data_IF_059962158155
#
_entry.id   IF_059962158155
#
_cell.length_a   1.000
_cell.length_b   1.000
_cell.length_c   1.000
_cell.angle_alpha   90.00
_cell.angle_beta   90.00
_cell.angle_gamma   90.00
#
_symmetry.space_group_name_H-M   'P 1'
#
loop_
_entity.id
_entity.type
_entity.pdbx_description
1 polymer ?
#
# COMPACT_ATOMS: atom_id res chain seq x y z
N UNK A 1 -6.56 -2.45 -21.59
CA UNK A 1 -5.96 -3.57 -22.09
C UNK A 1 -6.31 -4.32 -20.71
N UNK A 2 -6.65 -5.43 -21.36
CA UNK A 2 -7.32 -6.64 -20.13
C UNK A 2 -6.01 -7.07 -19.79
N UNK A 3 -5.43 -6.83 -18.29
CA UNK A 3 -4.75 -7.65 -18.13
C UNK A 3 -5.17 -9.23 -17.71
N UNK A 4 -4.29 -10.53 -18.31
CA UNK A 4 -4.47 -11.93 -18.18
C UNK A 4 -4.44 -11.80 -16.30
N UNK A 5 -5.08 -12.85 -16.10
CA UNK A 5 -5.40 -13.24 -15.03
C UNK A 5 -3.52 -14.14 -14.59
N UNK A 6 -2.76 -14.60 -15.32
CA UNK A 6 -1.92 -15.00 -14.88
C UNK A 6 -0.32 -13.73 -14.91
N UNK A 7 -0.71 -12.64 -15.92
CA UNK A 7 0.04 -11.44 -15.78
C UNK A 7 -0.17 -10.52 -14.08
N UNK A 8 -1.45 -11.00 -13.97
CA UNK A 8 -1.81 -10.14 -12.52
C UNK A 8 -0.68 -11.16 -11.51
N UNK A 9 -1.39 -12.73 -11.89
CA UNK A 9 -0.27 -13.23 -10.65
C UNK A 9 1.26 -13.17 -10.52
N UNK A 10 1.82 -13.29 -11.83
CA UNK A 10 3.22 -13.33 -11.88
C UNK A 10 3.41 -11.52 -11.53
N UNK A 11 3.37 -10.41 -11.55
CA UNK A 11 3.42 -9.50 -10.92
C UNK A 11 3.08 -9.27 -9.91
N UNK A 12 1.91 -9.89 -9.15
CA UNK A 12 1.46 -10.00 -7.59
C UNK A 12 3.11 -10.82 -6.86
N UNK A 13 2.95 -11.86 -7.52
CA UNK A 13 4.63 -12.44 -7.23
C UNK A 13 5.55 -12.45 -7.25
N UNK A 14 5.91 -11.48 -8.21
CA UNK A 14 7.15 -10.67 -8.04
C UNK A 14 7.31 -9.49 -7.17
N UNK A 15 6.06 -8.53 -6.53
CA UNK A 15 6.36 -7.67 -5.82
C UNK A 15 6.31 -8.61 -4.15
N UNK A 16 5.91 -9.67 -4.16
CA UNK A 16 5.76 -10.11 -2.90
C UNK A 16 6.96 -10.64 -2.81
N UNK A 17 7.61 -11.38 -3.15
CA UNK A 17 9.12 -11.56 -3.54
C UNK A 17 9.66 -10.93 -3.39
N UNK A 18 9.98 -9.75 -4.06
CA UNK A 18 10.72 -8.63 -3.78
C UNK A 18 10.91 -7.71 -2.80
N UNK A 19 9.58 -7.61 -2.28
CA UNK A 19 9.23 -7.08 -0.97
C UNK A 19 9.83 -8.04 0.53
N UNK A 20 9.90 -9.20 0.13
CA UNK A 20 9.91 -9.95 0.89
C UNK A 20 11.61 -10.62 1.06
N UNK A 21 12.32 -10.44 0.10
CA UNK A 21 14.00 -10.46 -0.05
C UNK A 21 14.34 -9.36 0.63
N UNK A 22 13.72 -7.87 0.38
CA UNK A 22 13.93 -6.64 1.03
C UNK A 22 14.09 -6.42 2.23
N UNK A 23 13.12 -6.82 2.94
CA UNK A 23 12.70 -7.47 4.65
C UNK A 23 13.38 -8.12 4.88
N UNK A 24 13.15 -9.54 4.81
CA UNK A 24 13.97 -10.33 5.35
C UNK A 24 15.46 -10.72 4.98
N UNK A 25 16.34 -10.78 4.02
CA UNK A 25 17.20 -10.96 3.39
C UNK A 25 18.58 -9.01 3.92
N UNK A 26 17.40 -8.00 3.51
CA UNK A 26 18.20 -6.83 3.87
C UNK A 26 18.19 -6.26 5.10
N UNK A 27 16.85 -6.40 5.57
CA UNK A 27 16.46 -5.67 6.51
C UNK A 27 16.54 -6.34 8.01
N UNK A 28 16.01 -7.90 8.22
CA UNK A 28 16.22 -8.69 9.29
C UNK A 28 17.50 -8.99 9.92
N UNK A 29 18.28 -9.48 8.41
CA UNK A 29 19.96 -9.32 8.44
C UNK A 29 20.28 -8.35 9.14
N UNK A 30 19.81 -6.97 9.17
CA UNK A 30 21.13 -5.69 9.55
C UNK A 30 20.31 -5.18 11.12
N UNK A 31 19.44 -5.79 11.03
CA UNK A 31 18.50 -4.66 12.01
C UNK A 31 17.73 -5.31 14.00
N UNK A 32 17.76 -6.46 13.18
CA UNK A 32 16.26 -7.56 14.39
C UNK A 32 15.17 -6.56 14.51
N UNK A 33 15.01 -5.08 14.60
CA UNK A 33 13.66 -4.58 15.05
C UNK A 33 12.65 -5.05 13.98
N UNK A 34 11.66 -5.65 14.62
CA UNK A 34 10.30 -6.06 13.89
C UNK A 34 9.35 -5.10 13.08
N UNK A 35 9.62 -3.92 13.54
CA UNK A 35 8.73 -2.70 14.13
C UNK A 35 8.57 -2.14 12.24
N UNK A 36 9.65 -1.86 11.53
CA UNK A 36 10.08 -1.44 9.96
C UNK A 36 9.44 -2.11 9.06
N UNK A 37 9.60 -3.62 9.37
CA UNK A 37 9.62 -4.22 8.11
C UNK A 37 7.84 -4.83 8.05
N UNK A 38 7.01 -4.70 9.10
CA UNK A 38 5.28 -4.74 9.25
C UNK A 38 4.99 -3.20 8.24
N UNK A 39 5.34 -2.15 8.42
CA UNK A 39 5.68 -1.11 7.99
C UNK A 39 5.85 -1.01 6.61
N UNK A 40 7.00 -1.48 6.37
CA UNK A 40 7.46 -1.64 4.76
C UNK A 40 6.56 -2.32 3.93
N UNK A 41 5.87 -4.07 4.41
CA UNK A 41 4.99 -4.40 3.60
C UNK A 41 3.51 -4.27 3.47
N UNK A 42 3.29 -3.67 4.31
CA UNK A 42 2.27 -2.67 4.45
C UNK A 42 1.73 -1.82 3.70
N UNK A 43 3.04 -1.17 3.90
CA UNK A 43 2.72 0.11 2.11
C UNK A 43 2.86 -0.54 0.70
N UNK A 44 3.70 -1.30 0.76
CA UNK A 44 3.98 -1.96 -0.63
C UNK A 44 2.55 -2.72 -0.78
N UNK A 45 2.37 -3.76 -0.61
CA UNK A 45 1.19 -3.95 -0.71
C UNK A 45 -0.19 -3.57 -0.79
N UNK A 46 0.09 -1.96 0.01
CA UNK A 46 -0.81 -0.79 -0.20
C UNK A 46 -0.86 -0.59 -1.84
N UNK A 47 0.41 -0.03 -1.93
CA UNK A 47 0.50 0.63 -2.92
C UNK A 47 0.40 -0.36 -4.70
N UNK A 48 0.32 -1.69 -4.59
CA UNK A 48 0.50 -2.53 -5.37
C UNK A 48 -1.12 -2.48 -5.84
N UNK A 49 -1.82 -2.58 -4.27
CA UNK A 49 -3.51 -3.04 -4.51
C UNK A 49 -4.08 -1.36 -5.43
N UNK A 50 -3.47 -0.52 -4.64
CA UNK A 50 -4.24 1.00 -5.74
C UNK A 50 -3.08 0.65 -6.92
N UNK A 51 -2.13 0.63 -8.00
CA UNK A 51 -1.85 0.66 -8.55
C UNK A 51 -2.48 -0.40 -9.37
N UNK A 52 -3.32 -1.21 -9.38
CA UNK A 52 -3.32 -2.32 -9.82
C UNK A 52 -5.06 -2.03 -9.73
N UNK A 53 -5.39 -1.75 -8.98
CA UNK A 53 -7.48 -0.98 -8.84
C UNK A 53 -7.32 -0.03 -9.96
N UNK A 54 -6.18 1.47 -10.07
CA UNK A 54 -5.82 2.18 -11.27
C UNK A 54 -5.81 1.93 -12.29
N UNK A 55 -5.28 0.46 -12.63
CA UNK A 55 -5.33 0.18 -14.43
C UNK A 55 -6.50 -0.71 -15.08
N UNK A 56 -7.79 -0.66 -13.74
CA UNK A 56 -9.03 -1.21 -14.07
C UNK A 56 -9.93 0.20 -14.20
N UNK A 57 -9.76 1.28 -13.28
CA UNK A 57 -10.50 2.29 -13.52
C UNK A 57 -9.76 3.51 -13.06
N UNK A 58 -10.63 4.31 -14.07
CA UNK A 58 -9.74 5.84 -14.12
C UNK A 58 -9.95 6.64 -12.73
N UNK A 59 -8.77 6.69 -11.73
CA UNK A 59 -8.54 7.77 -10.79
C UNK A 59 -8.77 9.10 -11.22
N UNK A 60 -10.03 9.88 -10.41
CA UNK A 60 -10.45 10.93 -10.42
C UNK A 60 -9.18 12.26 -10.24
N UNK A 61 -9.33 12.88 -10.16
CA UNK A 61 -8.75 14.08 -9.33
C UNK A 61 -8.85 13.99 -7.80
N UNK A 62 -9.96 14.55 -7.67
CA UNK A 62 -10.34 13.89 -6.18
C UNK A 62 -9.85 12.89 -5.35
N UNK A 63 -9.33 11.69 -5.79
CA UNK A 63 -8.82 10.65 -5.25
C UNK A 63 -7.24 11.29 -4.71
N UNK A 64 -6.93 11.74 -5.73
CA UNK A 64 -5.20 12.30 -5.53
C UNK A 64 -5.17 13.13 -4.12
N UNK A 65 -6.28 14.05 -4.49
CA UNK A 65 -6.60 15.63 -3.39
C UNK A 65 -6.87 14.34 -1.94
N UNK A 66 -7.68 13.28 -1.91
CA UNK A 66 -8.03 12.48 -0.89
C UNK A 66 -7.38 11.38 -0.06
N UNK A 67 -6.18 11.36 -0.93
CA UNK A 67 -4.78 10.48 -0.58
C UNK A 67 -3.72 11.50 0.06
N UNK A 68 -3.51 12.82 -0.62
CA UNK A 68 -2.82 13.80 -0.11
C UNK A 68 -3.42 14.43 1.29
N UNK A 69 -4.59 14.33 0.95
CA UNK A 69 -4.95 15.52 2.36
C UNK A 69 -4.72 14.02 3.56
N UNK A 70 -4.73 12.94 3.67
CA UNK A 70 -4.70 12.01 4.69
C UNK A 70 -3.27 12.14 5.18
N UNK A 71 -2.30 11.63 3.79
CA UNK A 71 -0.92 11.81 4.10
C UNK A 71 -0.53 12.84 5.11
N UNK A 72 -1.30 14.01 4.96
CA UNK A 72 -0.99 15.48 5.38
C UNK A 72 -1.05 15.41 6.86
N UNK A 73 -2.57 14.81 7.20
CA UNK A 73 -2.79 14.34 8.52
C UNK A 73 -1.69 13.74 9.14
N UNK A 74 -1.22 12.24 8.11
CA UNK A 74 -0.12 11.58 9.32
C UNK A 74 0.95 12.23 9.43
N UNK A 75 1.17 12.99 8.75
CA UNK A 75 2.15 13.85 8.81
C UNK A 75 2.35 14.85 9.85
N UNK A 76 1.25 15.20 10.13
CA UNK A 76 1.03 16.87 11.24
C UNK A 76 0.50 16.07 12.83
N UNK A 77 0.93 14.98 13.26
CA UNK A 77 1.61 14.81 14.56
C UNK A 77 2.30 15.15 15.22
N UNK A 78 2.35 15.75 16.59
CA UNK A 78 3.69 16.12 16.72
C UNK A 78 4.35 15.03 17.19
N UNK A 79 4.23 13.77 17.84
CA UNK A 79 4.95 13.17 17.74
C UNK A 79 5.93 12.02 16.91
N UNK A 80 6.81 12.19 16.93
CA UNK A 80 7.36 11.15 15.54
C UNK A 80 6.74 9.60 15.57
N UNK A 81 5.51 9.55 14.90
CA UNK A 81 5.24 8.33 14.91
C UNK A 81 6.27 7.13 14.48
N UNK A 82 6.62 6.03 15.34
CA UNK A 82 6.99 4.84 14.87
C UNK A 82 6.67 4.47 13.59
N UNK A 83 7.94 4.31 12.71
CA UNK A 83 7.59 3.75 10.76
C UNK A 83 6.58 2.61 11.07
N UNK A 84 6.31 1.40 12.47
CA UNK A 84 5.58 0.61 12.32
C UNK A 84 4.37 0.94 12.00
N UNK A 85 3.82 2.60 13.25
CA UNK A 85 2.52 3.01 13.32
C UNK A 85 2.11 3.63 11.46
N UNK A 86 2.69 4.26 11.43
CA UNK A 86 2.84 4.71 9.86
C UNK A 86 2.50 3.86 8.88
N UNK A 87 3.06 2.50 8.92
CA UNK A 87 2.57 1.27 8.40
C UNK A 87 1.17 0.92 8.50
N UNK A 88 0.47 0.46 9.85
CA UNK A 88 -0.59 0.08 10.14
C UNK A 88 -1.58 1.54 9.36
N UNK A 89 -1.49 2.71 9.72
CA UNK A 89 -2.13 3.84 9.12
C UNK A 89 -2.50 3.56 7.31
N UNK A 90 -1.35 3.72 7.00
CA UNK A 90 -1.39 3.07 5.57
C UNK A 90 -2.15 1.98 5.24
N UNK A 91 -1.63 1.19 5.53
CA UNK A 91 -2.94 -0.38 5.39
C UNK A 91 -3.92 -0.39 6.02
N UNK A 92 -4.38 0.69 6.59
CA UNK A 92 -6.10 0.74 6.95
C UNK A 92 -6.57 2.11 6.01
N UNK A 93 -5.85 2.59 5.88
CA UNK A 93 -5.89 3.88 4.47
C UNK A 93 -6.28 2.97 3.21
N UNK A 94 -5.15 2.12 2.89
CA UNK A 94 -5.90 1.11 1.45
C UNK A 94 -7.08 0.53 1.72
N UNK A 95 -7.15 -0.23 2.65
CA UNK A 95 -8.29 -0.85 2.89
C UNK A 95 -9.36 -0.17 2.78
N UNK A 96 -9.77 0.95 3.36
CA UNK A 96 -10.95 1.92 3.33
C UNK A 96 -10.62 2.43 2.01
N UNK A 97 -9.87 2.74 1.05
CA UNK A 97 -9.85 3.14 -0.17
C UNK A 97 -10.41 1.99 -1.26
N UNK A 98 -10.12 1.11 -1.13
CA UNK A 98 -10.28 -0.85 -1.64
C UNK A 98 -11.49 -0.42 -1.52
N UNK A 99 -12.24 -0.40 -0.60
CA UNK A 99 -13.54 -0.87 -0.12
C UNK A 99 -14.33 0.29 -0.63
N UNK A 100 -14.01 1.77 -0.77
CA UNK A 100 -14.52 2.75 -1.02
C UNK A 100 -15.17 2.89 -2.31
N UNK A 101 -13.82 1.86 -3.08
CA UNK A 101 -14.21 2.35 -4.92
C UNK A 101 -14.76 1.06 -5.45
N UNK A 102 -15.12 0.17 -4.62
CA UNK A 102 -15.79 -1.15 -5.12
C UNK A 102 -17.22 -0.78 -4.95
N UNK A 103 -17.54 0.16 -3.93
CA UNK A 103 -19.33 0.86 -3.59
C UNK A 103 -19.52 1.49 -4.80
N UNK A 104 -18.35 1.93 -5.81
CA UNK A 104 -19.26 2.82 -6.99
C UNK A 104 -19.86 2.22 -7.95
N UNK A 105 -19.28 1.25 -8.24
CA UNK A 105 -19.73 -0.23 -9.00
C UNK A 105 -21.04 -1.02 -9.17
N UNK A 106 -21.59 -0.46 -7.77
CA UNK A 106 -23.05 -1.55 -7.10
C UNK A 106 -24.09 -0.81 -7.69
N UNK A 107 -24.35 0.15 -8.49
CA UNK A 107 -25.75 0.54 -8.74
C UNK A 107 -25.22 0.89 -9.79
#
# INVERSE_FOLDING_TARGET
>A
MRISYQEFLVVLATDLVAIGVLTYALYFRRHQRRDLTLGLVGINIGLFAVASFSATTSINIGFGIGLFALLSVIRLRSTVASQEEIGYYFVALVIGLVNGLAGDDRW
#
